data_IF_177715867439
#
_entry.id   IF_177715867439
#
_cell.length_a   1.000
_cell.length_b   1.000
_cell.length_c   1.000
_cell.angle_alpha   90.00
_cell.angle_beta   90.00
_cell.angle_gamma   90.00
#
_symmetry.space_group_name_H-M   'P 1'
#
loop_
_entity.id
_entity.type
_entity.pdbx_description
1 polymer ?
#
# COMPACT_ATOMS: atom_id res chain seq x y z
N UNK A 1 -3.12 -3.68 20.10
CA UNK A 1 -3.43 -2.71 18.69
C UNK A 1 -1.92 -1.76 17.98
N UNK A 2 -2.24 -2.43 16.72
CA UNK A 2 -1.43 -2.18 15.48
C UNK A 2 -0.87 -0.92 15.07
N UNK A 3 0.50 -0.89 15.30
CA UNK A 3 0.71 0.29 14.59
C UNK A 3 1.11 0.85 13.31
N UNK A 4 0.96 1.33 12.47
CA UNK A 4 1.24 1.88 10.94
C UNK A 4 2.64 0.85 10.42
N UNK A 5 3.70 0.88 11.66
CA UNK A 5 4.62 0.32 11.11
C UNK A 5 4.39 -1.55 11.07
N UNK A 6 3.30 -2.07 12.03
CA UNK A 6 3.00 -2.98 12.01
C UNK A 6 2.53 -3.55 10.48
N UNK A 7 1.22 -2.96 10.43
CA UNK A 7 0.78 -3.17 8.89
C UNK A 7 1.60 -2.68 7.81
N UNK A 8 2.42 -1.71 7.81
CA UNK A 8 3.44 -1.77 6.59
C UNK A 8 4.53 -3.07 6.93
N UNK A 9 4.64 -3.54 7.77
CA UNK A 9 5.44 -4.66 7.53
C UNK A 9 4.83 -6.31 7.45
N UNK A 10 3.38 -6.23 8.12
CA UNK A 10 2.17 -7.10 7.02
C UNK A 10 2.13 -6.82 5.92
N UNK A 11 1.52 -6.01 5.23
CA UNK A 11 1.98 -6.00 3.61
C UNK A 11 3.58 -6.76 3.29
N UNK A 12 4.36 -5.83 3.99
CA UNK A 12 5.74 -7.24 3.28
C UNK A 12 5.70 -8.37 3.38
N UNK A 13 5.46 -8.78 4.46
CA UNK A 13 5.22 -10.19 4.72
C UNK A 13 4.39 -11.10 4.25
N UNK A 14 3.37 -10.35 3.57
CA UNK A 14 2.21 -11.03 2.82
C UNK A 14 2.20 -10.87 0.97
N UNK A 15 3.87 -10.94 1.11
CA UNK A 15 3.79 -10.77 -0.48
C UNK A 15 3.74 -12.21 -0.96
N UNK A 16 4.26 -12.88 -2.12
CA UNK A 16 4.67 -14.43 -2.73
C UNK A 16 5.56 -14.49 -2.64
N UNK A 17 6.09 -15.72 -2.94
CA UNK A 17 7.54 -16.12 -2.69
C UNK A 17 7.66 -15.91 -4.22
N UNK A 18 7.91 -15.67 -5.25
CA UNK A 18 8.39 -15.65 -6.56
C UNK A 18 8.35 -13.91 -6.84
N UNK A 19 9.78 -13.60 -7.00
CA UNK A 19 9.84 -11.92 -7.11
C UNK A 19 10.02 -11.57 -8.57
N UNK A 20 9.07 -11.01 -9.28
CA UNK A 20 8.67 -10.41 -10.66
C UNK A 20 10.17 -9.50 -10.68
N UNK A 21 10.62 -9.52 -11.67
CA UNK A 21 11.37 -8.57 -12.54
C UNK A 21 10.07 -6.87 -12.36
N UNK A 22 11.48 -6.07 -12.01
CA UNK A 22 10.53 -4.51 -12.22
C UNK A 22 11.73 -3.43 -12.13
N UNK A 23 11.22 -2.54 -12.90
CA UNK A 23 12.05 -1.02 -12.61
C UNK A 23 11.57 -0.09 -12.33
N UNK A 24 11.43 1.17 -11.51
CA UNK A 24 11.66 2.75 -10.89
C UNK A 24 12.03 3.66 -11.66
N UNK A 25 11.01 4.28 -12.06
CA UNK A 25 11.29 5.93 -12.93
C UNK A 25 10.85 6.72 -12.41
N UNK A 26 11.03 7.85 -12.95
CA UNK A 26 10.27 8.84 -12.59
C UNK A 26 10.49 9.65 -11.36
N UNK A 27 9.65 10.97 -11.09
CA UNK A 27 10.32 11.59 -9.63
C UNK A 27 9.99 10.50 -8.08
N UNK A 28 10.99 10.92 -7.84
CA UNK A 28 11.36 10.53 -6.31
C UNK A 28 11.80 8.81 -6.68
N UNK A 29 11.57 8.03 -7.70
CA UNK A 29 12.35 6.72 -7.76
C UNK A 29 13.42 6.68 -7.37
N UNK A 30 13.74 5.56 -6.59
CA UNK A 30 14.76 4.91 -6.13
C UNK A 30 15.20 6.18 -4.97
N UNK A 31 14.79 7.00 -4.53
CA UNK A 31 14.96 7.97 -3.37
C UNK A 31 14.12 8.02 -2.34
N UNK A 32 12.98 8.31 -3.09
CA UNK A 32 11.83 8.06 -2.04
C UNK A 32 10.86 7.12 -2.18
N UNK A 33 10.54 6.75 -3.40
CA UNK A 33 9.42 5.49 -3.94
C UNK A 33 10.67 4.48 -4.06
N UNK A 34 10.23 3.39 -3.84
CA UNK A 34 10.75 1.86 -4.00
C UNK A 34 9.28 1.06 -4.14
N UNK A 35 9.80 -0.41 -4.73
CA UNK A 35 8.59 -0.77 -5.11
C UNK A 35 8.99 -2.38 -4.74
N UNK A 36 8.40 -3.34 -4.78
CA UNK A 36 9.01 -4.45 -4.65
C UNK A 36 7.74 -5.47 -5.20
N UNK A 37 7.52 -6.95 -6.34
CA UNK A 37 6.65 -7.33 -7.00
C UNK A 37 7.10 -8.73 -7.05
N UNK A 38 5.57 -9.50 -6.54
CA UNK A 38 6.09 -10.99 -6.53
C UNK A 38 4.55 -11.53 -6.60
N UNK A 39 5.09 -12.81 -7.15
CA UNK A 39 3.67 -13.95 -7.65
C UNK A 39 3.39 -14.76 -6.24
N UNK A 40 2.13 -15.16 -6.05
CA UNK A 40 1.52 -15.87 -5.60
C UNK A 40 1.20 -17.33 -6.28
N UNK A 41 1.04 -18.70 -5.63
CA UNK A 41 1.36 -19.78 -6.58
C UNK A 41 -0.06 -19.95 -6.76
N UNK A 42 -1.08 -19.15 -6.35
CA UNK A 42 -2.62 -18.95 -7.15
C UNK A 42 -2.00 -18.53 -8.41
N UNK A 43 -1.42 -17.79 -8.75
CA UNK A 43 -1.39 -16.99 -10.21
C UNK A 43 -1.88 -15.34 -9.28
N UNK A 44 -1.79 -15.01 -8.00
CA UNK A 44 -1.77 -13.44 -7.92
C UNK A 44 -0.34 -13.04 -7.95
N UNK A 45 -0.80 -11.75 -8.28
CA UNK A 45 0.09 -10.93 -8.27
C UNK A 45 0.24 -9.27 -7.52
N UNK A 46 1.71 -9.27 -6.58
CA UNK A 46 1.38 -8.13 -5.25
C UNK A 46 2.68 -7.17 -6.19
N UNK A 47 1.90 -5.66 -6.09
CA UNK A 47 3.23 -5.17 -6.29
C UNK A 47 3.05 -4.02 -5.23
N UNK A 48 4.37 -4.16 -4.06
CA UNK A 48 3.82 -3.26 -3.12
C UNK A 48 5.09 -2.15 -3.45
N UNK A 49 4.10 -1.00 -2.43
CA UNK A 49 4.96 0.08 -3.16
C UNK A 49 5.05 1.27 -1.68
N UNK A 50 6.07 1.76 -1.47
CA UNK A 50 6.34 2.60 -0.88
C UNK A 50 6.86 3.89 -1.08
N UNK A 51 6.56 5.02 -0.45
CA UNK A 51 6.70 6.48 -0.56
C UNK A 51 7.56 6.84 1.01
N UNK A 52 8.62 7.43 0.91
CA UNK A 52 9.21 7.74 2.44
C UNK A 52 10.45 8.59 2.49
N UNK A 53 10.81 8.75 3.12
CA UNK A 53 12.12 10.04 3.32
C UNK A 53 12.69 9.46 4.48
N UNK A 54 14.35 9.16 4.30
CA UNK A 54 15.18 9.80 5.43
C UNK A 54 15.24 10.88 6.28
N UNK A 55 14.60 12.08 5.34
CA UNK A 55 14.93 13.41 6.19
C UNK A 55 13.91 13.65 7.53
N UNK A 56 14.49 13.11 8.53
CA UNK A 56 13.47 13.30 9.91
C UNK A 56 12.87 14.43 9.81
N UNK A 57 12.96 15.62 9.48
CA UNK A 57 12.37 16.97 9.13
C UNK A 57 10.89 16.86 9.12
N UNK A 58 10.84 16.08 7.72
CA UNK A 58 9.71 15.20 7.10
C UNK A 58 8.97 14.47 7.68
N UNK A 59 9.14 13.64 8.79
CA UNK A 59 8.43 12.20 8.54
C UNK A 59 7.67 12.62 9.12
N UNK A 60 6.71 13.99 9.33
CA UNK A 60 5.50 13.78 9.81
C UNK A 60 4.56 13.56 8.04
N UNK A 61 5.30 14.02 6.92
CA UNK A 61 5.14 14.20 5.87
C UNK A 61 4.69 15.33 5.38
N UNK A 62 5.02 15.45 4.15
CA UNK A 62 4.99 16.57 3.32
C UNK A 62 4.14 16.66 2.03
N UNK A 63 3.01 17.24 1.29
CA UNK A 63 2.43 17.10 0.28
C UNK A 63 2.95 17.47 -1.12
N UNK A 64 4.05 18.00 -1.17
CA UNK A 64 5.18 18.34 -1.93
C UNK A 64 5.92 16.62 -2.63
N UNK A 65 6.13 16.05 -1.12
CA UNK A 65 6.31 14.96 -1.43
C UNK A 65 5.47 13.88 -1.65
N UNK A 66 3.93 13.70 -2.26
CA UNK A 66 2.74 12.72 -2.53
C UNK A 66 3.18 12.68 -3.73
N UNK A 67 2.83 11.47 -4.30
CA UNK A 67 3.11 11.36 -5.59
C UNK A 67 2.25 10.29 -6.38
N UNK A 68 1.86 10.56 -7.45
CA UNK A 68 0.84 9.28 -8.39
C UNK A 68 1.67 8.04 -8.92
N UNK A 69 1.41 7.11 -8.39
CA UNK A 69 2.11 5.87 -9.24
C UNK A 69 1.02 5.40 -10.03
N UNK A 70 1.93 5.01 -11.63
CA UNK A 70 1.68 4.07 -12.48
C UNK A 70 2.76 2.75 -12.04
N UNK A 71 1.64 1.59 -12.31
CA UNK A 71 1.80 0.54 -12.18
C UNK A 71 1.45 0.14 -13.86
N UNK A 72 2.86 -0.45 -14.36
CA UNK A 72 2.32 -1.50 -16.02
C UNK A 72 2.75 -2.80 -15.65
N UNK A 73 1.92 -3.77 -16.06
CA UNK A 73 2.29 -5.42 -15.42
C UNK A 73 1.95 -5.66 -16.90
N UNK A 74 3.04 -6.76 -17.42
CA UNK A 74 3.42 -7.61 -18.37
C UNK A 74 3.36 -8.80 -18.60
N UNK A 75 3.12 -9.82 -19.10
CA UNK A 75 2.94 -11.29 -19.14
C UNK A 75 1.89 -11.47 -18.28
N UNK A 76 0.80 -11.21 -18.45
CA UNK A 76 -0.70 -11.55 -17.11
C UNK A 76 -1.32 -12.51 -18.19
N UNK A 77 -1.99 -13.61 -17.72
CA UNK A 77 -2.02 -14.49 -18.27
C UNK A 77 -3.81 -14.49 -18.33
N UNK A 78 -4.43 -14.26 -17.49
CA UNK A 78 -6.00 -13.86 -17.38
C UNK A 78 -6.56 -12.81 -17.99
N UNK A 79 -7.73 -13.25 -18.33
CA UNK A 79 -8.73 -12.12 -19.19
C UNK A 79 -8.98 -11.22 -18.05
N UNK A 80 -9.38 -11.10 -17.13
CA UNK A 80 -9.56 -10.16 -15.98
C UNK A 80 -8.82 -10.49 -14.48
N UNK A 81 -8.55 -9.61 -13.99
CA UNK A 81 -8.17 -9.62 -12.96
C UNK A 81 -9.05 -8.60 -11.51
N UNK A 82 -9.19 -9.01 -10.37
CA UNK A 82 -9.79 -8.16 -9.38
C UNK A 82 -8.46 -7.85 -8.74
N UNK A 83 -8.76 -6.33 -8.93
CA UNK A 83 -7.67 -5.26 -8.62
C UNK A 83 -8.12 -4.62 -6.97
N UNK A 84 -7.18 -4.82 -6.18
CA UNK A 84 -7.43 -4.71 -4.65
C UNK A 84 -6.16 -3.77 -4.20
N UNK A 85 -6.69 -2.64 -3.35
CA UNK A 85 -5.49 -1.58 -2.94
C UNK A 85 -5.31 -1.98 -1.37
N UNK A 86 -4.51 -2.43 -0.58
CA UNK A 86 -4.20 -2.07 0.74
C UNK A 86 -3.40 -0.93 1.29
N UNK A 87 -3.98 -0.37 1.84
CA UNK A 87 -2.69 1.45 1.98
C UNK A 87 -2.57 1.24 3.64
N UNK A 88 -1.47 2.05 3.89
CA UNK A 88 -0.94 2.72 5.50
C UNK A 88 -0.44 3.69 4.98
N UNK A 89 -0.35 4.81 5.67
CA UNK A 89 -0.78 5.88 5.41
C UNK A 89 -0.96 6.85 6.25
N UNK A 90 -1.41 8.44 6.80
CA UNK A 90 -1.86 9.08 7.44
C UNK A 90 -3.11 8.80 7.91
N UNK A 91 -3.92 8.38 6.78
CA UNK A 91 -5.04 7.98 6.84
C UNK A 91 -5.88 6.80 6.93
N UNK A 92 -4.80 5.71 6.68
CA UNK A 92 -5.06 4.69 6.34
C UNK A 92 -4.49 3.46 6.92
N UNK A 93 -5.06 2.75 7.87
CA UNK A 93 -4.30 1.80 8.65
C UNK A 93 -3.58 2.19 10.02
N UNK A 94 -3.60 3.60 10.36
CA UNK A 94 -3.15 4.28 11.13
C UNK A 94 -3.79 4.58 12.66
N UNK A 95 -3.93 4.02 13.73
CA UNK A 95 -4.60 4.15 14.90
C UNK A 95 -4.01 5.38 15.41
N UNK A 96 -2.71 5.79 15.24
CA UNK A 96 -2.09 7.38 15.83
C UNK A 96 -3.13 8.54 15.42
N UNK A 97 -3.84 8.27 14.37
CA UNK A 97 -4.75 9.35 13.53
C UNK A 97 -6.51 8.81 14.18
N UNK A 98 -6.49 7.76 14.87
CA UNK A 98 -7.47 7.57 15.54
C UNK A 98 -7.97 7.74 16.91
N UNK A 99 -6.59 8.19 17.71
CA UNK A 99 -6.33 8.31 19.26
C UNK A 99 -7.22 10.11 19.26
N UNK A 100 -8.06 10.53 20.24
CA UNK A 100 -8.43 11.51 20.61
C UNK A 100 -7.18 12.59 21.24
N UNK A 101 -7.48 13.77 20.76
CA UNK A 101 -6.51 14.99 21.27
C UNK A 101 -6.67 15.07 22.60
N UNK A 102 -5.01 14.82 22.82
CA UNK A 102 -5.60 15.31 24.82
C UNK A 102 -5.05 13.95 25.58
N UNK A 103 -5.75 12.77 24.79
CA UNK A 103 -5.78 11.91 25.82
C UNK A 103 -4.29 10.89 25.99
N UNK A 104 -3.96 11.10 27.31
CA UNK A 104 -2.74 10.49 27.77
C UNK A 104 -3.28 8.45 27.99
N UNK A 105 -4.70 8.50 29.17
CA UNK A 105 -5.00 7.12 29.14
C UNK A 105 -6.15 7.12 28.65
N UNK A 106 -6.66 6.18 27.63
CA UNK A 106 -8.11 5.49 27.31
C UNK A 106 -9.03 5.27 27.86
N UNK A 107 -10.00 5.65 28.09
CA UNK A 107 -11.20 4.48 28.82
C UNK A 107 -11.52 3.31 28.00
N UNK A 108 -12.66 2.81 28.52
CA UNK A 108 -13.12 1.89 27.82
C UNK A 108 -13.80 2.02 26.58
N UNK A 109 -14.16 2.98 26.64
CA UNK A 109 -14.75 3.50 25.19
C UNK A 109 -14.10 3.64 24.27
N UNK A 110 -12.87 4.49 24.32
CA UNK A 110 -11.62 4.79 23.79
C UNK A 110 -10.98 3.70 23.42
N UNK A 111 -10.61 2.86 24.17
CA UNK A 111 -9.94 1.42 23.69
C UNK A 111 -11.14 0.47 23.04
N UNK A 112 -12.16 1.01 22.98
CA UNK A 112 -13.15 0.37 22.11
C UNK A 112 -13.07 0.66 20.62
N UNK A 113 -13.44 1.79 20.57
CA UNK A 113 -13.05 2.71 19.53
C UNK A 113 -11.59 2.17 18.91
N UNK A 114 -10.20 2.28 19.46
CA UNK A 114 -8.66 1.84 18.83
C UNK A 114 -9.10 0.91 18.58
N UNK A 115 -10.06 -0.12 19.08
CA UNK A 115 -9.40 -1.95 18.69
C UNK A 115 -10.92 -1.78 17.42
N UNK A 116 -11.66 -1.20 17.41
CA UNK A 116 -12.51 -1.06 15.98
C UNK A 116 -11.74 -0.49 14.97
N UNK A 117 -10.65 0.39 14.97
CA UNK A 117 -9.75 1.18 14.04
C UNK A 117 -8.64 -0.10 13.72
N UNK A 118 -8.15 -1.09 14.62
CA UNK A 118 -6.97 -1.56 14.22
C UNK A 118 -7.21 -2.92 13.39
N UNK A 119 -7.56 -1.93 12.00
CA UNK A 119 -7.93 -2.49 10.54
C UNK A 119 -6.99 -2.52 9.41
N UNK A 120 -6.71 -3.01 8.67
CA UNK A 120 -5.93 -3.05 7.23
C UNK A 120 -7.01 -2.43 6.72
N UNK A 121 -6.73 -0.89 6.08
CA UNK A 121 -7.42 -0.70 5.14
C UNK A 121 -7.16 -1.16 3.79
N UNK A 122 -8.33 -1.83 2.92
CA UNK A 122 -8.37 -2.34 1.81
C UNK A 122 -9.37 -1.89 0.82
N UNK A 123 -9.17 -1.40 -0.67
CA UNK A 123 -10.46 -0.93 -1.38
C UNK A 123 -10.26 -1.75 -2.75
N UNK A 124 -11.24 -2.13 -3.24
CA UNK A 124 -11.79 -2.16 -4.29
C UNK A 124 -11.02 -1.64 -5.62
N UNK A 125 -10.33 -1.30 -6.64
CA UNK A 125 -10.18 -0.71 -7.45
C UNK A 125 -10.84 -1.87 -9.11
N UNK A 126 -11.37 -0.68 -9.92
CA UNK A 126 -11.73 -1.39 -10.90
C UNK A 126 -11.30 -2.31 -11.45
N UNK A 127 -11.97 -3.89 -11.91
CA UNK A 127 -11.25 -4.79 -12.46
C UNK A 127 -10.17 -4.79 -13.40
N UNK A 128 -9.18 -5.09 -13.77
CA UNK A 128 -8.34 -5.29 -14.99
C UNK A 128 -8.52 -5.91 -15.45
N UNK A 129 -8.69 -5.73 -17.13
CA UNK A 129 -8.67 -6.38 -17.94
C UNK A 129 -7.34 -5.79 -19.13
N UNK A 130 -6.65 -7.12 -18.77
CA UNK A 130 -5.00 -7.05 -20.06
C UNK A 130 -5.49 -7.02 -21.32
N UNK A 131 -4.87 -5.94 -21.68
CA UNK A 131 -4.80 -6.20 -23.61
C UNK A 131 -3.27 -6.85 -24.01
N UNK A 132 -3.54 -8.36 -24.38
CA UNK A 132 -2.04 -8.61 -25.07
C UNK A 132 -1.58 -8.93 -23.98
N UNK A 133 -2.13 -9.06 -22.79
CA UNK A 133 -1.02 -9.86 -21.36
C UNK A 133 -0.74 -8.50 -20.99
N UNK A 134 -0.99 -6.85 -21.09
CA UNK A 134 -0.53 -6.18 -20.22
C UNK A 134 -1.88 -5.26 -20.18
N UNK A 135 -1.64 -5.00 -18.84
CA UNK A 135 -2.44 -3.90 -17.95
C UNK A 135 -1.50 -2.66 -17.35
N UNK A 136 -2.27 -1.44 -16.80
CA UNK A 136 -1.49 0.01 -16.19
C UNK A 136 -2.75 -0.28 -14.90
N UNK A 137 -1.98 -0.23 -14.06
CA UNK A 137 -3.20 0.40 -12.93
C UNK A 137 -2.17 1.84 -12.37
N UNK A 138 -3.18 2.75 -12.01
CA UNK A 138 -2.59 3.87 -11.60
C UNK A 138 -3.10 4.37 -9.85
N UNK A 139 -2.45 4.98 -8.87
CA UNK A 139 -3.01 4.93 -7.93
C UNK A 139 -2.52 6.08 -6.99
N UNK A 140 -2.89 7.08 -6.23
CA UNK A 140 -1.99 7.70 -5.43
C UNK A 140 -1.23 7.66 -3.85
N UNK A 141 -0.17 7.65 -3.57
CA UNK A 141 0.45 7.61 -2.54
C UNK A 141 0.98 8.42 -1.97
N UNK A 142 0.37 9.02 -0.24
CA UNK A 142 1.18 9.99 0.43
C UNK A 142 2.46 10.14 0.75
N UNK A 143 3.29 11.39 1.35
CA UNK A 143 4.51 10.82 1.98
C UNK A 143 4.16 11.18 3.57
N UNK A 144 4.23 10.01 4.24
CA UNK A 144 5.16 8.96 4.18
C UNK A 144 3.60 8.13 3.53
N UNK A 145 3.74 7.11 2.66
CA UNK A 145 3.18 5.92 2.71
C UNK A 145 3.70 4.97 2.39
N UNK A 146 2.47 3.48 2.49
CA UNK A 146 3.00 2.52 1.72
C UNK A 146 1.73 1.62 0.96
N UNK A 147 1.91 1.17 -0.17
CA UNK A 147 0.29 0.71 -0.63
C UNK A 147 0.57 -0.79 -1.32
N UNK A 148 -0.10 -1.52 -1.40
CA UNK A 148 0.05 -2.96 -1.76
C UNK A 148 -1.31 -3.27 -2.88
N UNK A 149 -0.80 -3.09 -4.16
CA UNK A 149 -1.61 -3.58 -5.25
C UNK A 149 -1.77 -5.19 -5.34
N UNK A 150 -3.08 -5.99 -5.38
CA UNK A 150 -2.72 -7.26 -5.70
C UNK A 150 -4.05 -6.94 -6.46
N UNK A 151 -3.47 -7.80 -7.73
CA UNK A 151 -4.09 -8.62 -8.73
C UNK A 151 -4.69 -10.08 -8.38
N UNK A 152 -5.87 -10.96 -8.86
CA UNK A 152 -6.14 -11.96 -8.39
C UNK A 152 -7.21 -12.62 -9.54
N UNK A 153 -7.03 -13.54 -9.86
CA UNK A 153 -8.20 -14.10 -11.11
C UNK A 153 -9.08 -13.58 -10.43
N UNK A 154 -10.23 -13.17 -11.99
CA UNK A 154 -11.40 -12.92 -11.69
C UNK A 154 -12.68 -13.71 -12.10
#
# INVERSE_FOLDING_TARGET
LRKPRFWAAHLAASQGDDVLSLAVSGDGAEVLVGANATRHDDGSVDVLVWNGTINSEMSSGDPRLDRTVRVSLHNLAEKSYVARLARVDADHSNIIGAMPAGVDWPDAETWSHLRASDVLHQERLPDVQPSGGEATVTFFIPMPGVARLRLSAG
#
